data_IF_826845490822
#
_entry.id   IF_826845490822
#
_cell.length_a   1.000
_cell.length_b   1.000
_cell.length_c   1.000
_cell.angle_alpha   90.00
_cell.angle_beta   90.00
_cell.angle_gamma   90.00
#
_symmetry.space_group_name_H-M   'P 1'
#
loop_
_entity.id
_entity.type
_entity.pdbx_description
1 polymer ?
#
# COMPACT_ATOMS: atom_id res chain seq x y z
N UNK A 1 8.98 -19.74 -8.47
CA UNK A 1 9.08 -18.25 -6.73
C UNK A 1 8.06 -17.43 -7.20
N UNK A 2 7.24 -17.22 -8.49
CA UNK A 2 6.12 -16.16 -8.22
C UNK A 2 5.01 -16.06 -7.89
N UNK A 3 4.56 -17.54 -7.92
CA UNK A 3 2.77 -18.01 -7.48
C UNK A 3 2.78 -17.94 -6.09
N UNK A 4 4.00 -18.64 -5.19
CA UNK A 4 3.65 -18.52 -3.73
C UNK A 4 3.32 -16.92 -2.90
N UNK A 5 4.11 -15.99 -3.82
CA UNK A 5 4.05 -14.80 -3.31
C UNK A 5 3.51 -13.76 -3.69
N UNK A 6 2.02 -14.37 -4.82
CA UNK A 6 0.96 -13.83 -5.48
C UNK A 6 -0.39 -14.28 -4.01
N UNK A 7 -0.02 -15.78 -3.94
CA UNK A 7 -0.85 -16.43 -3.04
C UNK A 7 -0.88 -15.64 -1.90
N UNK A 8 0.17 -15.29 -1.07
CA UNK A 8 0.76 -14.63 -0.09
C UNK A 8 -0.15 -12.98 -0.07
N UNK A 9 0.31 -12.62 -1.17
CA UNK A 9 -0.21 -11.20 -1.43
C UNK A 9 -1.82 -10.85 -1.62
N UNK A 10 -2.70 -11.92 -1.82
CA UNK A 10 -3.75 -12.53 -2.06
C UNK A 10 -4.59 -12.69 -0.91
N UNK A 11 -4.23 -12.84 0.47
CA UNK A 11 -4.69 -13.25 1.65
C UNK A 11 -5.88 -11.58 2.41
N UNK A 12 -7.16 -11.96 1.98
CA UNK A 12 -7.84 -11.28 2.65
C UNK A 12 -7.56 -10.84 3.77
N UNK A 13 -7.17 -9.77 4.32
CA UNK A 13 -7.40 -9.06 5.23
C UNK A 13 -8.26 -8.16 5.42
N UNK A 14 -8.99 -7.65 6.56
CA UNK A 14 -9.94 -6.94 6.95
C UNK A 14 -9.65 -5.68 6.66
N UNK A 15 -11.24 -5.24 6.25
CA UNK A 15 -11.05 -4.03 5.69
C UNK A 15 -11.44 -3.00 6.87
N UNK A 16 -10.85 -1.86 6.90
CA UNK A 16 -11.07 -0.50 8.03
C UNK A 16 -11.35 0.47 7.45
N UNK A 17 -12.77 1.23 7.68
CA UNK A 17 -13.28 2.35 7.05
C UNK A 17 -12.60 3.57 8.59
N UNK A 18 -12.30 4.99 7.63
CA UNK A 18 -11.39 5.38 8.34
C UNK A 18 -11.40 7.11 7.46
N UNK A 19 -11.16 8.28 8.33
CA UNK A 19 -11.27 9.45 7.67
C UNK A 19 -10.02 9.77 7.39
N UNK A 20 -9.61 10.45 6.26
CA UNK A 20 -8.76 11.26 5.98
C UNK A 20 -8.04 12.91 6.72
N UNK A 21 -7.14 12.59 7.47
CA UNK A 21 -7.21 13.92 8.26
C UNK A 21 -6.24 14.57 7.74
N UNK A 22 -5.41 13.93 6.60
CA UNK A 22 -4.14 15.39 5.94
C UNK A 22 -4.07 14.21 4.83
N UNK A 23 -3.96 15.28 3.58
CA UNK A 23 -4.06 14.45 2.54
C UNK A 23 -2.70 16.24 1.76
N UNK A 24 -1.87 15.71 0.69
CA UNK A 24 -1.29 16.68 -0.29
C UNK A 24 0.50 16.81 0.47
N UNK A 25 0.33 16.74 2.06
CA UNK A 25 1.35 16.82 2.52
C UNK A 25 2.92 16.15 1.81
N UNK A 26 2.51 15.01 1.81
CA UNK A 26 3.43 13.95 1.19
C UNK A 26 2.89 12.96 -0.13
N UNK A 27 4.08 12.69 -0.82
CA UNK A 27 3.71 11.98 -2.26
C UNK A 27 2.69 11.04 -1.95
N UNK A 28 2.08 10.52 -2.64
CA UNK A 28 1.07 9.17 -3.08
C UNK A 28 1.25 8.60 -0.91
N UNK A 29 0.93 9.18 -0.42
CA UNK A 29 0.39 9.57 1.05
C UNK A 29 -0.52 10.24 1.84
N UNK A 30 -1.33 9.57 2.25
CA UNK A 30 -2.27 10.51 3.26
C UNK A 30 -2.32 9.93 4.58
N UNK A 31 -2.59 10.58 5.48
CA UNK A 31 -3.28 10.17 6.89
C UNK A 31 -3.99 9.86 7.60
N UNK A 32 -4.87 8.71 7.55
CA UNK A 32 -5.86 8.66 8.19
C UNK A 32 -6.20 8.29 9.48
N UNK A 33 -7.65 8.61 9.97
CA UNK A 33 -7.87 8.24 11.35
C UNK A 33 -8.96 7.12 11.32
N UNK A 34 -8.65 5.66 11.70
CA UNK A 34 -9.38 4.89 11.66
C UNK A 34 -10.12 4.63 13.59
N UNK A 35 -11.65 3.97 13.36
CA UNK A 35 -12.26 3.70 14.61
C UNK A 35 -11.44 2.87 15.48
N UNK A 36 -11.72 3.03 16.76
CA UNK A 36 -10.57 1.89 17.91
C UNK A 36 -11.55 1.64 19.03
N UNK A 37 -12.17 0.75 20.08
CA UNK A 37 -12.36 0.89 21.20
C UNK A 37 -10.60 0.38 22.01
N UNK A 38 -11.10 0.59 23.23
CA UNK A 38 -10.42 -0.04 24.20
C UNK A 38 -11.36 0.12 25.28
N UNK A 39 -10.80 -1.52 26.11
CA UNK A 39 -11.86 -1.84 27.65
C UNK A 39 -10.61 -1.64 28.47
N UNK A 40 -11.48 -1.03 29.30
CA UNK A 40 -10.47 -0.65 30.70
C UNK A 40 -11.07 -1.33 31.48
N UNK A 41 -10.22 -2.29 32.35
CA UNK A 41 -10.82 -2.99 33.35
C UNK A 41 -11.26 -2.68 34.87
N UNK A 42 -10.34 -1.23 35.02
CA UNK A 42 -10.31 -0.75 36.57
C UNK A 42 -11.79 -0.22 36.34
N UNK A 43 -12.40 0.69 35.71
CA UNK A 43 -13.48 0.72 35.00
C UNK A 43 -14.87 -0.30 34.24
N UNK A 44 -14.64 -1.24 33.99
CA UNK A 44 -15.33 -2.04 32.99
C UNK A 44 -15.67 -1.36 31.78
N UNK A 45 -14.82 -0.77 31.15
CA UNK A 45 -16.05 0.10 29.97
C UNK A 45 -15.05 0.44 28.76
N UNK A 46 -15.91 0.35 27.81
CA UNK A 46 -15.13 0.26 26.46
C UNK A 46 -15.04 1.95 26.34
N UNK A 47 -13.76 2.59 25.79
CA UNK A 47 -13.96 3.23 25.70
C UNK A 47 -13.01 3.81 24.10
N UNK A 48 -13.53 4.97 23.54
CA UNK A 48 -12.90 5.22 22.36
C UNK A 48 -11.54 5.50 22.13
N UNK A 49 -10.57 4.68 21.28
CA UNK A 49 -8.76 5.04 21.36
C UNK A 49 -8.63 5.19 19.68
N UNK A 50 -9.26 6.72 18.79
CA UNK A 50 -8.84 6.05 17.36
C UNK A 50 -7.87 6.15 17.07
N UNK A 51 -7.06 5.24 16.14
CA UNK A 51 -5.67 5.35 15.71
C UNK A 51 -5.75 5.97 13.90
N UNK A 52 -4.13 6.78 14.30
CA UNK A 52 -3.74 7.36 12.82
C UNK A 52 -2.86 6.43 12.13
N UNK A 53 -3.23 6.50 11.02
CA UNK A 53 -2.37 5.63 9.89
C UNK A 53 -1.72 6.51 8.89
N UNK A 54 -0.58 5.90 8.11
CA UNK A 54 -0.28 6.47 6.76
C UNK A 54 -0.30 5.38 6.03
N UNK A 55 -1.55 5.80 5.26
CA UNK A 55 -1.71 4.87 4.00
C UNK A 55 -0.91 5.47 2.61
N UNK A 56 -0.82 4.28 2.52
CA UNK A 56 -0.20 4.68 0.78
C UNK A 56 -1.54 4.67 -0.37
N UNK A 57 -1.87 6.02 -1.41
CA UNK A 57 -2.09 6.04 -2.28
C UNK A 57 -1.86 6.05 -3.42
N UNK A 58 -1.68 5.40 -4.73
CA UNK A 58 -1.27 4.79 -5.43
C UNK A 58 -1.04 6.28 -6.45
N UNK A 59 -1.84 6.94 -6.49
CA UNK A 59 -2.53 7.81 -7.62
C UNK A 59 -2.88 9.44 -7.08
N UNK A 60 -2.49 9.51 -5.73
CA UNK A 60 -2.79 10.94 -4.98
C UNK A 60 -3.95 11.46 -5.24
N UNK A 61 -5.21 10.48 -5.31
CA UNK A 61 -7.00 10.73 -5.72
C UNK A 61 -7.35 11.20 -4.32
N UNK A 62 -7.05 11.23 -2.91
CA UNK A 62 -7.59 11.89 -1.89
C UNK A 62 -6.82 13.13 -1.34
N UNK A 63 -8.35 13.71 -0.97
CA UNK A 63 -8.03 14.98 0.02
C UNK A 63 -8.62 14.97 1.05
N UNK A 64 -8.43 16.01 2.21
CA UNK A 64 -8.88 15.81 3.54
C UNK A 64 -10.12 15.99 3.68
N UNK A 65 -10.62 14.82 4.43
CA UNK A 65 -12.00 14.98 4.77
C UNK A 65 -12.85 13.45 4.26
N UNK A 66 -12.52 13.18 3.37
CA UNK A 66 -12.24 11.91 2.28
C UNK A 66 -13.12 11.11 3.56
N UNK A 67 -14.03 10.04 3.55
CA UNK A 67 -14.78 8.56 3.94
C UNK A 67 -14.09 7.56 2.70
N UNK A 68 -13.21 6.81 4.01
CA UNK A 68 -12.00 5.63 3.11
C UNK A 68 -12.31 4.35 3.17
N UNK A 69 -12.39 3.14 2.44
CA UNK A 69 -11.86 1.94 3.29
C UNK A 69 -10.24 1.52 2.39
N UNK A 70 -9.42 1.03 4.13
CA UNK A 70 -8.26 1.40 3.34
C UNK A 70 -8.03 -0.70 3.84
N UNK A 71 -6.65 -1.26 3.39
CA UNK A 71 -6.61 -2.65 3.94
C UNK A 71 -4.96 -2.60 3.98
N UNK A 72 -4.98 -3.17 5.55
CA UNK A 72 -3.81 -3.27 5.75
C UNK A 72 -2.82 -4.83 5.33
N UNK A 73 -1.46 -4.96 5.53
CA UNK A 73 -0.90 -5.66 4.89
C UNK A 73 -0.02 -5.55 3.64
N UNK A 74 -0.18 -4.13 3.16
CA UNK A 74 0.79 -3.70 1.98
C UNK A 74 1.41 -2.69 2.44
N UNK A 75 2.99 -3.57 2.23
CA UNK A 75 4.40 -2.28 2.75
C UNK A 75 4.75 -1.71 2.13
N UNK A 76 4.31 -0.44 1.56
CA UNK A 76 5.08 0.63 1.17
C UNK A 76 6.58 0.64 1.41
N UNK A 77 6.58 1.12 2.99
CA UNK A 77 7.38 2.27 3.24
C UNK A 77 7.07 1.55 5.01
N UNK A 78 8.26 1.52 5.83
CA UNK A 78 8.53 0.96 7.11
C UNK A 78 7.35 1.47 8.15
N UNK A 79 6.78 2.42 7.97
CA UNK A 79 5.58 3.30 8.51
C UNK A 79 4.05 3.05 8.16
N UNK A 80 4.08 2.71 6.76
CA UNK A 80 3.24 2.38 5.60
C UNK A 80 2.74 1.25 5.39
N UNK A 81 2.00 0.69 5.84
CA UNK A 81 1.65 -0.66 5.87
C UNK A 81 -0.16 -1.12 5.54
N UNK A 82 -0.50 0.43 5.46
CA UNK A 82 -2.01 0.22 4.55
C UNK A 82 -2.05 0.74 3.50
N UNK A 83 -2.84 0.28 2.57
CA UNK A 83 -3.36 1.00 0.92
C UNK A 83 -4.67 1.49 0.86
N UNK A 84 -5.46 2.31 0.10
CA UNK A 84 -6.49 2.47 0.12
C UNK A 84 -7.08 1.28 -0.98
N UNK A 85 -8.58 1.39 -0.79
CA UNK A 85 -9.06 0.04 -1.78
C UNK A 85 -9.85 1.07 -2.33
N UNK A 86 -10.68 1.77 -1.57
CA UNK A 86 -11.97 2.27 -2.38
C UNK A 86 -12.17 4.09 -1.57
N UNK A 87 -13.03 5.14 -2.35
CA UNK A 87 -13.57 6.14 -1.73
C UNK A 87 -15.03 6.02 -1.32
N UNK A 88 -15.25 5.65 0.08
CA UNK A 88 -17.14 5.37 0.20
C UNK A 88 -18.05 6.73 -0.07
N UNK A 89 -17.00 8.19 0.45
CA UNK A 89 -18.12 9.07 0.86
C UNK A 89 -16.36 10.41 -0.13
N UNK A 90 -16.47 11.32 -1.19
CA UNK A 90 -15.84 12.31 -1.16
C UNK A 90 -16.16 13.45 -0.88
N UNK A 91 -15.12 13.80 -0.09
CA UNK A 91 -15.32 15.65 0.41
C UNK A 91 -14.64 16.52 -0.94
N UNK A 92 -15.50 17.44 -1.13
CA UNK A 92 -15.27 18.60 -1.88
C UNK A 92 -15.42 18.19 -3.41
N UNK A 93 -14.55 17.49 -4.03
CA UNK A 93 -14.61 17.10 -5.67
C UNK A 93 -14.96 16.04 -5.58
N UNK A 94 -16.13 15.84 -6.65
CA UNK A 94 -16.54 14.58 -7.11
C UNK A 94 -15.72 13.19 -7.57
N UNK A 95 -15.63 12.48 -7.01
CA UNK A 95 -14.85 11.21 -7.56
C UNK A 95 -14.37 11.07 -9.60
N UNK A 96 -15.62 11.67 -9.93
CA UNK A 96 -14.91 11.68 -11.46
C UNK A 96 -13.87 12.61 -11.93
N UNK A 97 -13.66 13.38 -10.73
CA UNK A 97 -12.54 14.35 -11.48
C UNK A 97 -11.13 14.09 -10.85
N UNK A 98 -11.13 12.96 -10.07
CA UNK A 98 -10.13 12.68 -9.12
C UNK A 98 -9.67 11.53 -10.28
N UNK A 99 -7.98 11.28 -9.87
CA UNK A 99 -7.39 9.98 -10.44
C UNK A 99 -7.89 8.88 -10.14
N UNK A 100 -8.09 7.68 -11.02
CA UNK A 100 -8.87 6.72 -10.39
C UNK A 100 -7.83 5.79 -9.49
N UNK A 101 -7.87 5.06 -8.34
CA UNK A 101 -7.51 4.38 -7.38
C UNK A 101 -7.24 2.93 -8.82
N UNK A 102 -5.86 2.48 -7.90
CA UNK A 102 -5.74 1.31 -8.51
C UNK A 102 -6.22 0.07 -8.19
N UNK A 103 -6.91 -1.07 -8.82
CA UNK A 103 -7.25 -2.49 -8.91
C UNK A 103 -6.25 -2.65 -7.70
N UNK A 104 -6.51 -3.81 -7.48
CA UNK A 104 -5.81 -4.44 -6.17
C UNK A 104 -4.94 -6.08 -7.11
N UNK A 105 -5.67 -6.00 -8.22
CA UNK A 105 -4.83 -7.07 -9.27
C UNK A 105 -4.08 -6.09 -9.99
N UNK A 106 -4.25 -4.96 -10.28
CA UNK A 106 -3.25 -4.11 -10.92
C UNK A 106 -1.66 -3.98 -9.80
N UNK A 107 -1.98 -3.49 -8.96
CA UNK A 107 -1.28 -3.48 -7.67
C UNK A 107 -0.13 -4.62 -7.72
N UNK A 108 -0.43 -5.48 -7.57
CA UNK A 108 -0.10 -6.39 -7.68
C UNK A 108 1.02 -6.91 -9.07
N UNK A 109 -0.11 -6.91 -9.94
CA UNK A 109 1.09 -7.06 -11.02
C UNK A 109 2.00 -5.95 -11.48
N UNK A 110 1.99 -5.25 -10.72
CA UNK A 110 2.95 -3.67 -10.61
C UNK A 110 4.00 -4.11 -9.84
N UNK A 111 3.96 -4.82 -9.17
CA UNK A 111 4.31 -5.25 -8.33
C UNK A 111 5.60 -6.41 -8.74
N UNK A 112 4.92 -7.17 -9.15
CA UNK A 112 5.53 -7.82 -10.14
C UNK A 112 6.46 -7.83 -10.74
N UNK A 113 5.81 -7.02 -11.82
CA UNK A 113 6.53 -6.49 -13.11
C UNK A 113 8.35 -5.89 -12.45
N UNK A 114 7.86 -4.77 -11.57
CA UNK A 114 8.86 -4.51 -10.57
C UNK A 114 9.78 -5.62 -10.13
N UNK A 115 9.62 -6.34 -9.82
CA UNK A 115 10.44 -7.65 -8.82
C UNK A 115 10.94 -8.35 -10.19
N UNK A 116 10.12 -8.82 -11.20
CA UNK A 116 10.89 -9.33 -12.39
C UNK A 116 12.11 -8.29 -13.70
N UNK A 117 11.77 -6.92 -13.02
CA UNK A 117 12.26 -6.40 -13.85
C UNK A 117 14.51 -6.26 -12.84
N UNK A 118 13.80 -6.23 -11.49
CA UNK A 118 15.09 -6.03 -10.87
C UNK A 118 15.74 -7.63 -11.00
N UNK A 119 15.25 -8.74 -11.28
CA UNK A 119 15.69 -10.15 -11.04
C UNK A 119 16.56 -9.88 -12.87
N UNK A 120 15.81 -9.65 -13.32
CA UNK A 120 16.63 -9.51 -15.00
C UNK A 120 17.87 -9.00 -15.24
N UNK A 121 17.55 -7.83 -14.39
CA UNK A 121 19.00 -6.68 -13.73
C UNK A 121 19.98 -7.90 -13.27
N UNK A 122 19.71 -8.26 -12.37
CA UNK A 122 20.79 -8.87 -11.66
C UNK A 122 21.28 -10.12 -12.12
N UNK A 123 20.36 -10.91 -13.33
CA UNK A 123 21.45 -11.76 -14.06
C UNK A 123 22.02 -11.77 -15.13
N UNK A 124 21.47 -10.17 -15.64
CA UNK A 124 21.99 -9.96 -16.41
C UNK A 124 23.46 -9.55 -16.36
N UNK A 125 23.81 -8.63 -15.06
CA UNK A 125 25.03 -8.44 -14.34
C UNK A 125 25.76 -9.52 -14.28
N UNK A 126 25.62 -10.30 -13.38
CA UNK A 126 25.73 -12.07 -13.37
C UNK A 126 26.67 -12.38 -14.18
N UNK A 127 25.88 -12.39 -15.92
CA UNK A 127 26.16 -12.73 -16.76
C UNK A 127 27.48 -12.53 -17.56
N UNK A 128 27.67 -11.19 -17.23
CA UNK A 128 28.23 -10.48 -17.80
C UNK A 128 29.61 -10.66 -17.03
N UNK A 129 29.32 -11.03 -15.98
CA UNK A 129 30.62 -10.80 -14.48
C UNK A 129 31.58 -12.09 -14.80
N UNK A 130 30.69 -13.47 -15.42
CA UNK A 130 31.10 -14.52 -15.35
C UNK A 130 31.59 -14.50 -16.96
N UNK A 131 31.37 -14.10 -17.60
CA UNK A 131 32.01 -13.93 -19.25
C UNK A 131 33.41 -13.31 -18.83
N UNK A 132 33.24 -12.24 -18.29
CA UNK A 132 34.43 -11.06 -17.75
C UNK A 132 35.79 -12.57 -16.79
N UNK A 133 34.85 -13.21 -16.32
CA UNK A 133 35.98 -13.87 -15.68
C UNK A 133 36.56 -15.07 -15.89
N UNK A 134 35.75 -15.20 -16.79
CA UNK A 134 37.02 -16.27 -18.36
C UNK A 134 37.78 -16.06 -19.31
N UNK A 135 38.68 -15.42 -18.98
CA UNK A 135 39.77 -15.30 -19.99
C UNK A 135 39.64 -16.21 -21.09
N UNK A 136 39.23 -15.96 -21.99
CA UNK A 136 40.12 -16.66 -23.09
C UNK A 136 41.40 -17.18 -22.99
N UNK A 137 41.59 -18.13 -22.56
CA UNK A 137 43.25 -19.05 -22.74
C UNK A 137 43.22 -19.04 -24.42
N UNK A 138 43.72 -18.33 -24.86
CA UNK A 138 44.50 -18.57 -25.83
C UNK A 138 45.63 -18.91 -26.04
#
# INVERSE_FOLDING_TARGET
MSSQAMTAARQVVRELHGVVVSAGLMQKTVKVRVGGQQWKQAVQKMFTKPKNYLVHDPNSSLRTGDVISIVPGWRTSPHKRHVVKNIIAPYGTPISERPPIPSEEERIAAQVQKREAKVARRTARKQEESTKATPSQA
#
